data_IF_527691551984
#
_entry.id   IF_527691551984
#
_cell.length_a   1.000
_cell.length_b   1.000
_cell.length_c   1.000
_cell.angle_alpha   90.00
_cell.angle_beta   90.00
_cell.angle_gamma   90.00
#
_symmetry.space_group_name_H-M   'P 1'
#
loop_
_entity.id
_entity.type
_entity.pdbx_description
1 polymer ?
#
# COMPACT_ATOMS: atom_id res chain seq x y z
N UNK A 1 1.76 24.67 -0.53
CA UNK A 1 1.36 23.11 -1.16
C UNK A 1 1.87 21.66 -0.98
N UNK A 2 1.37 21.12 -0.08
CA UNK A 2 1.96 19.95 0.02
C UNK A 2 2.11 19.19 -0.92
N UNK A 3 3.21 18.59 -1.26
CA UNK A 3 3.06 17.39 -2.21
C UNK A 3 2.96 15.80 -1.63
N UNK A 4 1.96 15.20 -2.08
CA UNK A 4 1.02 13.92 -2.18
C UNK A 4 2.08 13.03 -2.82
N UNK A 5 2.35 11.77 -2.37
CA UNK A 5 2.49 10.32 -3.01
C UNK A 5 1.38 9.48 -2.86
N UNK A 6 0.80 8.94 -3.94
CA UNK A 6 0.37 7.76 -4.16
C UNK A 6 0.86 6.77 -4.51
N UNK A 7 1.10 5.50 -3.77
CA UNK A 7 1.33 4.31 -4.02
C UNK A 7 0.28 3.29 -4.38
N UNK A 8 0.11 2.94 -5.58
CA UNK A 8 -1.18 2.27 -6.03
C UNK A 8 -0.38 0.57 -6.12
N UNK A 9 -1.25 -0.54 -5.20
CA UNK A 9 -0.21 -1.65 -5.40
C UNK A 9 -1.43 -2.83 -5.36
N UNK A 10 -1.69 -3.34 -6.76
CA UNK A 10 -2.73 -4.32 -7.35
C UNK A 10 -2.25 -5.81 -6.90
N UNK A 11 -3.09 -6.26 -6.20
CA UNK A 11 -3.35 -7.41 -5.21
C UNK A 11 -4.61 -8.56 -6.46
N UNK A 12 -4.04 -9.67 -6.22
CA UNK A 12 -5.13 -10.83 -6.60
C UNK A 12 -5.01 -11.86 -6.23
N UNK A 13 -5.94 -12.52 -4.92
CA UNK A 13 -5.47 -13.34 -3.86
C UNK A 13 -4.49 -13.40 -3.34
N UNK A 14 -4.49 -12.26 -2.58
CA UNK A 14 -2.61 -12.45 -1.95
C UNK A 14 -2.53 -12.24 -0.02
N UNK A 15 -3.87 -13.04 0.23
CA UNK A 15 -4.11 -12.39 1.51
C UNK A 15 -2.97 -12.81 2.39
N UNK A 16 -1.88 -14.08 2.46
CA UNK A 16 -0.25 -14.00 2.53
C UNK A 16 0.35 -13.11 2.70
N UNK A 17 0.59 -11.90 1.64
CA UNK A 17 1.38 -11.30 1.15
C UNK A 17 1.13 -9.86 1.32
N UNK A 18 0.10 -9.50 1.08
CA UNK A 18 0.27 -8.27 0.88
C UNK A 18 0.07 -7.22 2.90
N UNK A 19 0.12 -8.03 3.64
CA UNK A 19 0.43 -7.88 4.73
C UNK A 19 1.95 -7.60 4.73
N UNK A 20 2.67 -8.33 4.15
CA UNK A 20 3.82 -7.79 4.36
C UNK A 20 4.61 -6.75 3.99
N UNK A 21 4.18 -6.72 2.51
CA UNK A 21 4.87 -5.65 1.52
C UNK A 21 4.36 -4.45 2.04
N UNK A 22 2.73 -4.05 2.54
CA UNK A 22 2.45 -3.16 3.03
C UNK A 22 3.70 -2.51 4.37
N UNK A 23 3.90 -3.63 5.46
CA UNK A 23 4.89 -3.64 6.38
C UNK A 23 6.45 -3.28 6.01
N UNK A 24 6.37 -3.56 4.80
CA UNK A 24 8.08 -2.96 4.19
C UNK A 24 7.63 -2.00 4.15
N UNK A 25 6.79 -1.31 3.07
CA UNK A 25 6.89 -0.02 1.81
C UNK A 25 6.46 0.68 3.53
N UNK A 26 5.86 0.54 4.68
CA UNK A 26 5.66 1.74 5.91
C UNK A 26 7.45 1.98 6.87
N UNK A 27 7.93 0.70 6.55
CA UNK A 27 9.24 0.92 7.24
C UNK A 27 10.50 1.24 6.61
N UNK A 28 9.76 1.86 5.09
CA UNK A 28 10.72 2.76 4.48
C UNK A 28 10.99 4.05 4.70
N UNK A 29 11.83 4.71 4.45
CA UNK A 29 12.70 6.12 5.15
C UNK A 29 11.52 7.17 4.66
N UNK A 30 11.31 7.62 5.34
CA UNK A 30 10.29 9.30 6.17
C UNK A 30 10.13 9.36 4.66
N UNK A 31 9.08 10.35 4.22
CA UNK A 31 9.04 11.36 3.26
C UNK A 31 9.34 12.45 3.80
N UNK A 32 10.13 13.40 3.13
CA UNK A 32 10.38 14.89 3.48
C UNK A 32 9.45 15.29 3.62
N UNK A 33 9.86 16.82 4.30
CA UNK A 33 9.20 17.37 5.44
C UNK A 33 7.98 18.20 4.84
N UNK A 34 6.52 18.09 4.81
CA UNK A 34 5.75 18.64 4.24
C UNK A 34 5.09 17.91 2.87
N UNK A 35 5.82 16.47 3.01
CA UNK A 35 5.18 15.54 2.07
C UNK A 35 3.90 14.69 2.69
N UNK A 36 3.62 14.48 2.32
CA UNK A 36 1.92 13.54 2.11
C UNK A 36 2.61 11.95 1.87
N UNK A 37 1.55 10.77 1.95
CA UNK A 37 1.63 9.39 1.37
C UNK A 37 0.27 9.14 1.66
N UNK A 38 -0.07 8.31 0.09
CA UNK A 38 -1.04 7.00 0.65
C UNK A 38 -0.93 5.99 -0.17
N UNK A 39 -1.33 5.38 0.11
CA UNK A 39 -1.32 3.27 -0.23
C UNK A 39 -2.78 2.87 -0.78
N UNK A 40 -2.91 2.98 -2.16
CA UNK A 40 -4.12 2.25 -2.42
C UNK A 40 -3.88 0.68 -2.56
N UNK A 41 -4.55 -0.25 -2.04
CA UNK A 41 -4.19 -1.92 -2.67
C UNK A 41 -5.52 -1.70 -3.14
N UNK A 42 -5.06 -2.26 -4.64
CA UNK A 42 -6.36 -2.76 -5.83
C UNK A 42 -6.24 -3.94 -5.59
N UNK A 43 -7.26 -4.33 -4.82
CA UNK A 43 -7.88 -5.77 -4.37
C UNK A 43 -8.64 -6.02 -5.70
N UNK A 44 -8.27 -6.47 -6.87
CA UNK A 44 -8.67 -6.80 -8.52
C UNK A 44 -9.67 -8.56 -8.04
N UNK A 45 -10.61 -8.43 -7.71
CA UNK A 45 -12.10 -9.88 -8.32
C UNK A 45 -11.07 -11.38 -7.16
N UNK A 46 -10.66 -10.63 -5.86
CA UNK A 46 -10.55 -11.70 -4.89
C UNK A 46 -11.28 -12.21 -4.64
N UNK A 47 -10.68 -13.93 -4.88
CA UNK A 47 -11.71 -14.70 -3.75
C UNK A 47 -10.98 -15.13 -2.55
N UNK A 48 -10.00 -14.40 -2.36
CA UNK A 48 -10.16 -14.32 -0.59
C UNK A 48 -10.39 -13.52 0.59
N UNK A 49 -9.24 -13.76 1.50
CA UNK A 49 -9.30 -12.12 2.72
C UNK A 49 -8.38 -11.07 1.95
N UNK A 50 -8.01 -10.96 0.65
CA UNK A 50 -6.88 -10.00 0.54
C UNK A 50 -7.09 -8.75 1.34
N UNK A 51 -8.37 -8.28 1.08
CA UNK A 51 -9.14 -7.37 1.71
C UNK A 51 -9.81 -6.87 2.89
N UNK A 52 -9.68 -8.24 3.53
CA UNK A 52 -10.22 -7.80 5.08
C UNK A 52 -9.18 -7.67 5.63
#
# INVERSE_FOLDING_TARGET
MSQQISVLIPAHDEASYIGGCLAALFASRPLADGMTGEVLVLANGCSDNTAD
#
